data_IF_909322739590
#
_entry.id   IF_909322739590
#
_cell.length_a   1.000
_cell.length_b   1.000
_cell.length_c   1.000
_cell.angle_alpha   90.00
_cell.angle_beta   90.00
_cell.angle_gamma   90.00
#
_symmetry.space_group_name_H-M   'P 1'
#
loop_
_entity.id
_entity.type
_entity.pdbx_description
1 polymer ?
#
# COMPACT_ATOMS: atom_id res chain seq x y z
N UNK A 1 4.36 -33.49 7.65
CA UNK A 1 3.37 -33.87 6.95
C UNK A 1 2.04 -34.18 7.98
N UNK A 2 1.53 -32.93 7.92
CA UNK A 2 0.26 -32.20 8.91
C UNK A 2 -0.59 -33.18 8.99
N UNK A 3 -1.29 -34.19 9.93
CA UNK A 3 -2.09 -34.93 10.04
C UNK A 3 -3.85 -34.27 9.40
N UNK A 4 -3.58 -33.26 9.97
CA UNK A 4 -4.94 -32.42 9.01
C UNK A 4 -5.24 -32.58 7.65
N UNK A 5 -3.91 -33.11 6.68
CA UNK A 5 -4.67 -33.28 5.22
C UNK A 5 -5.35 -34.68 5.12
N UNK A 6 -5.74 -35.72 5.36
CA UNK A 6 -5.84 -36.70 5.45
C UNK A 6 -7.17 -36.50 5.59
N UNK A 7 -7.66 -36.04 7.05
CA UNK A 7 -9.03 -36.14 7.67
C UNK A 7 -9.87 -35.39 6.50
N UNK A 8 -9.27 -34.07 6.43
CA UNK A 8 -9.92 -33.07 5.21
C UNK A 8 -10.19 -33.86 3.95
N UNK A 9 -9.01 -34.47 3.35
CA UNK A 9 -9.61 -35.07 2.30
C UNK A 9 -10.75 -36.40 2.44
N UNK A 10 -10.69 -36.98 3.32
CA UNK A 10 -11.89 -37.75 3.76
C UNK A 10 -12.92 -36.79 3.74
N UNK A 11 -13.13 -36.37 4.34
CA UNK A 11 -13.96 -35.16 4.57
C UNK A 11 -14.79 -34.23 3.88
N UNK A 12 -13.86 -34.30 2.47
CA UNK A 12 -14.14 -33.89 1.14
C UNK A 12 -15.02 -34.80 0.45
N UNK A 13 -14.51 -36.11 0.34
CA UNK A 13 -14.80 -37.18 -0.43
C UNK A 13 -16.83 -37.95 0.05
N UNK A 14 -16.27 -37.71 1.41
CA UNK A 14 -17.30 -38.89 2.09
C UNK A 14 -19.08 -37.94 2.06
N UNK A 15 -19.13 -36.62 1.94
CA UNK A 15 -20.13 -36.27 1.35
C UNK A 15 -20.40 -37.04 -0.12
N UNK A 16 -20.24 -37.56 -1.06
CA UNK A 16 -20.23 -37.67 -2.39
C UNK A 16 -20.54 -39.09 -2.34
N UNK A 17 -19.79 -40.24 -1.39
CA UNK A 17 -20.22 -41.24 -0.90
C UNK A 17 -21.79 -41.58 -0.23
N UNK A 18 -21.97 -40.79 0.52
CA UNK A 18 -23.13 -40.29 1.55
C UNK A 18 -24.47 -41.13 0.32
N UNK A 19 -24.65 -40.61 -0.84
CA UNK A 19 -25.02 -41.15 -1.99
C UNK A 19 -25.58 -42.32 -2.39
N UNK A 20 -24.13 -42.86 -2.29
CA UNK A 20 -24.04 -43.94 -2.80
C UNK A 20 -24.52 -45.78 -2.37
N UNK A 21 -24.78 -45.20 -0.88
CA UNK A 21 -25.48 -46.63 -0.12
C UNK A 21 -26.62 -46.33 -0.35
N UNK A 22 -28.30 -45.40 -0.25
CA UNK A 22 -29.21 -45.40 -1.02
C UNK A 22 -29.60 -45.31 -2.46
N UNK A 23 -28.60 -45.22 -3.34
CA UNK A 23 -28.77 -45.51 -4.50
C UNK A 23 -28.16 -46.98 -5.26
N UNK A 24 -27.71 -48.03 -4.44
CA UNK A 24 -27.54 -49.03 -4.69
C UNK A 24 -28.62 -50.05 -4.28
N UNK A 25 -29.15 -49.86 -3.11
CA UNK A 25 -30.13 -50.04 -2.50
C UNK A 25 -31.12 -49.99 -3.36
N UNK A 26 -31.70 -48.74 -3.94
CA UNK A 26 -32.17 -48.79 -4.62
C UNK A 26 -32.65 -49.31 -5.98
N UNK A 27 -31.90 -49.89 -6.62
CA UNK A 27 -30.90 -50.71 -7.43
C UNK A 27 -31.20 -52.30 -7.04
N UNK A 28 -30.73 -52.57 -6.22
CA UNK A 28 -30.80 -53.97 -5.55
C UNK A 28 -32.29 -54.28 -5.72
N UNK A 29 -33.19 -53.11 -4.74
CA UNK A 29 -34.85 -53.70 -5.16
C UNK A 29 -35.49 -53.53 -6.14
N UNK A 30 -34.70 -52.38 -7.08
CA UNK A 30 -35.17 -52.28 -8.18
C UNK A 30 -35.41 -53.79 -9.39
N UNK A 31 -33.68 -54.80 -9.22
CA UNK A 31 -34.21 -55.88 -9.65
C UNK A 31 -34.87 -56.83 -8.88
N UNK A 32 -34.45 -56.64 -7.62
CA UNK A 32 -34.91 -58.51 -6.99
C UNK A 32 -36.53 -57.75 -6.82
N UNK A 33 -37.33 -56.83 -6.51
CA UNK A 33 -38.44 -56.60 -6.17
C UNK A 33 -39.54 -56.49 -6.99
N UNK A 34 -38.92 -55.23 -7.64
CA UNK A 34 -39.67 -54.88 -8.95
C UNK A 34 -39.94 -55.47 -10.26
N UNK A 35 -38.93 -56.37 -10.01
CA UNK A 35 -38.47 -57.85 -11.30
C UNK A 35 -37.90 -56.68 -12.99
N UNK A 36 -36.98 -55.70 -12.36
CA UNK A 36 -36.81 -54.74 -14.31
C UNK A 36 -35.42 -55.31 -13.91
N UNK A 37 -35.01 -55.60 -14.88
CA UNK A 37 -33.60 -55.92 -16.12
C UNK A 37 -32.64 -55.39 -15.83
N UNK A 38 -31.56 -56.14 -15.36
CA UNK A 38 -30.32 -55.54 -14.89
C UNK A 38 -30.01 -54.20 -14.85
N UNK A 39 -29.96 -53.91 -16.52
CA UNK A 39 -29.56 -52.68 -17.33
C UNK A 39 -30.49 -51.45 -16.37
N UNK A 40 -32.19 -51.38 -16.50
CA UNK A 40 -32.77 -50.48 -16.05
C UNK A 40 -32.63 -50.04 -14.01
N UNK A 41 -32.22 -51.27 -13.46
CA UNK A 41 -31.71 -51.42 -12.28
C UNK A 41 -30.95 -50.62 -12.23
N UNK A 42 -29.83 -50.94 -12.82
CA UNK A 42 -28.90 -49.94 -12.46
C UNK A 42 -29.01 -48.18 -12.98
N UNK A 43 -29.60 -48.08 -14.43
CA UNK A 43 -30.29 -46.82 -14.84
C UNK A 43 -30.72 -46.18 -13.63
N UNK A 44 -31.94 -46.94 -12.87
CA UNK A 44 -32.46 -46.21 -11.84
C UNK A 44 -31.18 -45.95 -10.54
N UNK A 45 -30.21 -46.88 -10.30
CA UNK A 45 -29.53 -46.79 -8.97
C UNK A 45 -28.83 -45.78 -9.50
N UNK A 46 -28.13 -45.10 -10.87
CA UNK A 46 -27.01 -43.74 -10.99
C UNK A 46 -28.07 -42.63 -11.41
N UNK A 47 -29.70 -42.93 -11.54
CA UNK A 47 -30.47 -41.70 -11.74
C UNK A 47 -30.78 -40.89 -9.99
N UNK A 48 -30.85 -42.05 -9.01
CA UNK A 48 -31.07 -41.55 -7.99
C UNK A 48 -29.48 -41.26 -7.45
N UNK A 49 -28.37 -41.61 -7.69
CA UNK A 49 -27.16 -41.20 -7.26
C UNK A 49 -27.19 -40.17 -7.97
N UNK A 50 -27.69 -39.07 -8.92
CA UNK A 50 -26.99 -38.24 -9.45
C UNK A 50 -28.23 -36.84 -8.97
N UNK A 51 -29.25 -37.57 -8.30
CA UNK A 51 -30.26 -36.60 -7.90
C UNK A 51 -29.84 -36.32 -6.62
N UNK A 52 -29.36 -36.97 -5.40
CA UNK A 52 -28.67 -37.12 -5.02
C UNK A 52 -27.56 -36.34 -4.07
N UNK A 53 -26.73 -36.34 -5.48
CA UNK A 53 -25.67 -35.94 -5.54
C UNK A 53 -25.37 -34.12 -5.75
N UNK A 54 -27.06 -34.14 -6.99
CA UNK A 54 -26.81 -32.73 -7.29
C UNK A 54 -27.83 -31.69 -5.97
N UNK A 55 -28.50 -32.64 -5.25
CA UNK A 55 -28.94 -32.22 -4.07
C UNK A 55 -28.39 -31.82 -3.10
N UNK A 56 -27.53 -32.77 -2.74
CA UNK A 56 -26.51 -32.47 -1.62
C UNK A 56 -25.53 -31.37 -1.65
N UNK A 57 -25.04 -31.13 -3.23
CA UNK A 57 -23.86 -30.07 -3.33
C UNK A 57 -24.91 -28.46 -3.40
N UNK A 58 -26.06 -28.45 -4.17
CA UNK A 58 -26.91 -27.39 -4.27
C UNK A 58 -26.92 -27.34 -2.66
N UNK A 59 -27.67 -27.87 -2.08
CA UNK A 59 -27.78 -27.70 -0.56
C UNK A 59 -26.66 -26.70 0.38
N UNK A 60 -25.32 -27.29 -0.10
CA UNK A 60 -24.04 -27.03 0.45
C UNK A 60 -23.92 -25.78 -0.19
N UNK A 61 -24.09 -25.55 -1.50
CA UNK A 61 -23.45 -23.78 -2.10
C UNK A 61 -24.29 -22.96 -1.23
N UNK A 62 -25.48 -23.54 -1.22
CA UNK A 62 -26.59 -22.29 -0.73
C UNK A 62 -26.54 -22.24 1.43
N UNK A 63 -25.76 -23.12 1.44
CA UNK A 63 -25.43 -23.16 2.93
C UNK A 63 -24.31 -22.20 3.11
N UNK A 64 -23.45 -22.00 2.85
CA UNK A 64 -21.96 -21.65 2.36
C UNK A 64 -22.50 -20.15 2.00
N UNK A 65 -22.76 -19.84 0.78
CA UNK A 65 -22.92 -18.59 0.51
C UNK A 65 -24.50 -17.57 1.71
N UNK A 66 -24.78 -18.24 2.23
CA UNK A 66 -26.07 -17.95 3.61
C UNK A 66 -24.48 -17.62 4.98
N UNK A 67 -23.41 -18.61 5.01
CA UNK A 67 -23.23 -18.57 6.01
C UNK A 67 -21.83 -17.08 5.87
N UNK A 68 -21.53 -16.98 4.82
CA UNK A 68 -20.27 -16.29 4.36
C UNK A 68 -20.92 -14.36 4.40
N UNK A 69 -22.39 -14.78 5.13
CA UNK A 69 -22.73 -13.35 5.08
C UNK A 69 -22.92 -12.29 3.39
N UNK A 70 -22.78 -13.57 2.39
CA UNK A 70 -22.56 -12.28 1.20
C UNK A 70 -24.13 -12.52 0.80
N UNK A 71 -25.30 -12.81 1.38
CA UNK A 71 -26.70 -12.62 1.89
C UNK A 71 -26.77 -11.16 1.78
N UNK A 72 -26.07 -10.79 2.64
CA UNK A 72 -26.34 -9.69 3.86
C UNK A 72 -25.58 -8.62 2.76
N UNK A 73 -24.40 -8.81 1.69
CA UNK A 73 -23.69 -8.08 1.07
C UNK A 73 -24.76 -7.58 0.37
N UNK A 74 -25.63 -8.70 -0.66
CA UNK A 74 -26.53 -8.49 -1.70
C UNK A 74 -27.54 -7.05 -1.01
N UNK A 75 -27.54 -7.52 0.00
CA UNK A 75 -28.61 -6.34 0.19
C UNK A 75 -28.43 -5.05 0.24
N UNK A 76 -27.28 -4.65 0.28
CA UNK A 76 -26.93 -3.23 0.02
C UNK A 76 -27.07 -3.21 -1.50
N UNK A 77 -26.68 -3.68 -2.33
CA UNK A 77 -26.52 -3.45 -3.38
C UNK A 77 -27.95 -3.54 -4.50
N UNK A 78 -29.28 -3.55 -3.82
CA UNK A 78 -29.73 -4.01 -5.01
C UNK A 78 -30.19 -5.23 -5.90
N UNK A 79 -29.31 -6.46 -5.69
CA UNK A 79 -29.13 -7.41 -6.11
C UNK A 79 -30.57 -7.91 -5.91
N UNK A 80 -31.27 -9.12 -7.01
CA UNK A 80 -32.38 -10.00 -6.90
C UNK A 80 -32.37 -10.84 -5.50
N UNK A 81 -33.27 -9.96 -4.89
CA UNK A 81 -33.36 -10.70 -3.91
C UNK A 81 -33.27 -12.38 -3.60
N UNK A 82 -32.12 -13.03 -3.67
CA UNK A 82 -32.11 -14.56 -2.85
C UNK A 82 -33.31 -14.37 -1.49
N UNK A 83 -34.23 -14.25 -1.71
CA UNK A 83 -34.90 -14.63 -0.39
C UNK A 83 -34.21 -16.15 0.30
N UNK A 84 -34.55 -15.80 1.77
CA UNK A 84 -34.80 -16.87 2.36
C UNK A 84 -35.02 -18.32 2.39
N UNK A 85 -36.08 -18.04 1.47
CA UNK A 85 -37.12 -19.21 1.36
C UNK A 85 -36.27 -20.06 -0.21
N UNK A 86 -35.27 -19.46 -0.93
CA UNK A 86 -34.17 -20.68 -1.94
C UNK A 86 -33.69 -21.56 -0.76
N UNK A 87 -33.41 -20.65 0.40
CA UNK A 87 -32.47 -21.88 1.26
C UNK A 87 -33.47 -23.21 1.48
N UNK A 88 -34.57 -22.57 1.93
CA UNK A 88 -35.42 -23.48 2.27
C UNK A 88 -36.15 -24.26 1.55
N UNK A 89 -36.22 -23.75 0.40
CA UNK A 89 -36.89 -24.74 -0.56
C UNK A 89 -35.86 -26.00 -1.15
N UNK A 90 -34.54 -25.73 -1.17
CA UNK A 90 -33.72 -26.81 -1.39
C UNK A 90 -33.51 -27.59 -0.28
N UNK A 91 -33.58 -27.00 1.29
CA UNK A 91 -33.39 -27.88 2.20
C UNK A 91 -34.88 -28.62 2.37
N UNK A 92 -36.36 -28.04 2.13
CA UNK A 92 -37.12 -28.89 1.81
C UNK A 92 -37.40 -29.97 0.69
N UNK A 93 -36.36 -29.50 -0.45
CA UNK A 93 -36.19 -30.76 -1.73
C UNK A 93 -35.38 -31.29 -1.08
N UNK A 94 -34.32 -31.26 -0.65
CA UNK A 94 -33.25 -32.32 0.22
C UNK A 94 -34.07 -33.54 1.52
N UNK A 95 -35.25 -32.80 2.06
CA UNK A 95 -35.92 -33.53 3.20
C UNK A 95 -36.84 -34.63 2.24
N UNK A 96 -37.21 -33.82 1.41
CA UNK A 96 -38.60 -34.37 0.81
C UNK A 96 -37.79 -35.74 -0.47
N UNK A 97 -36.26 -35.58 -0.54
CA UNK A 97 -35.90 -36.18 -1.49
C UNK A 97 -35.32 -37.90 -0.71
N UNK A 98 -34.88 -37.55 0.50
CA UNK A 98 -34.98 -38.62 1.69
C UNK A 98 -35.92 -39.10 2.05
N UNK A 99 -36.73 -38.06 2.21
CA UNK A 99 -38.49 -39.16 2.72
C UNK A 99 -38.78 -40.24 1.66
N UNK A 100 -38.72 -39.30 -0.04
CA UNK A 100 -39.13 -40.59 -0.76
C UNK A 100 -38.46 -41.94 -1.11
N UNK A 101 -36.96 -41.66 -0.56
CA UNK A 101 -35.81 -42.95 -0.77
C UNK A 101 -36.16 -43.75 0.49
N UNK A 102 -36.48 -43.57 1.99
CA UNK A 102 -36.48 -43.98 3.16
C UNK A 102 -38.07 -44.41 2.61
N UNK A 103 -38.88 -44.37 2.01
CA UNK A 103 -40.79 -44.48 2.11
C UNK A 103 -40.38 -45.45 0.61
N UNK A 104 -39.76 -45.59 -0.25
CA UNK A 104 -39.62 -46.45 -1.37
C UNK A 104 -38.67 -47.50 -1.14
N UNK A 105 -37.42 -47.98 0.09
CA UNK A 105 -37.05 -48.98 0.42
C UNK A 105 -37.66 -49.39 1.73
N UNK A 106 -38.46 -48.97 2.35
CA UNK A 106 -39.46 -49.28 3.71
C UNK A 106 -40.36 -49.67 3.33
N UNK A 107 -41.64 -49.48 1.88
CA UNK A 107 -42.05 -49.74 1.51
C UNK A 107 -42.64 -51.42 0.60
N UNK A 108 -40.99 -51.24 -0.05
CA UNK A 108 -40.47 -52.79 -0.30
C UNK A 108 -40.48 -53.61 -0.15
N UNK A 109 -40.04 -53.86 1.92
CA UNK A 109 -40.15 -54.71 2.21
C UNK A 109 -41.60 -55.50 2.93
N UNK A 110 -42.39 -54.65 2.22
CA UNK A 110 -44.10 -55.41 2.74
C UNK A 110 -45.17 -55.64 1.99
N UNK A 111 -44.55 -55.58 0.58
CA UNK A 111 -45.66 -57.21 -0.23
C UNK A 111 -45.73 -56.21 -1.49
N UNK A 112 -46.98 -57.37 -1.75
CA UNK A 112 -47.39 -56.60 -3.69
C UNK A 112 -47.76 -55.48 -4.03
N UNK A 113 -48.48 -54.97 -2.85
CA UNK A 113 -49.74 -53.57 -3.03
C UNK A 113 -49.07 -53.00 -3.14
N UNK A 114 -47.74 -53.08 -2.37
CA UNK A 114 -46.77 -51.48 -2.32
C UNK A 114 -45.90 -51.54 -3.56
N UNK A 115 -45.94 -52.21 -4.33
CA UNK A 115 -45.44 -52.35 -5.63
C UNK A 115 -45.39 -51.14 -6.55
N UNK A 116 -46.99 -51.04 -6.46
CA UNK A 116 -47.87 -49.84 -7.40
C UNK A 116 -47.56 -48.53 -6.90
N UNK A 117 -47.54 -48.47 -5.61
CA UNK A 117 -47.04 -47.01 -5.02
C UNK A 117 -45.55 -46.83 -4.61
N UNK A 118 -44.54 -47.99 -5.07
CA UNK A 118 -43.31 -47.55 -5.16
C UNK A 118 -42.92 -46.76 -6.69
N UNK A 119 -43.52 -47.60 -7.74
CA UNK A 119 -43.36 -46.90 -9.07
C UNK A 119 -44.69 -45.94 -9.66
N UNK A 120 -44.96 -45.02 -8.15
CA UNK A 120 -45.72 -44.18 -8.46
C UNK A 120 -44.52 -42.58 -7.87
N UNK A 121 -43.62 -43.40 -6.71
CA UNK A 121 -42.64 -42.75 -6.10
C UNK A 121 -41.81 -42.55 -6.50
N UNK A 122 -41.36 -43.51 -7.94
CA UNK A 122 -40.47 -43.76 -9.01
C UNK A 122 -40.41 -42.39 -9.28
N UNK A 123 -41.92 -42.14 -10.04
CA UNK A 123 -42.65 -40.66 -11.15
C UNK A 123 -42.02 -40.14 -10.16
N UNK A 124 -42.11 -39.29 -9.34
CA UNK A 124 -41.61 -38.07 -8.13
C UNK A 124 -40.22 -37.96 -8.57
N UNK A 125 -39.16 -38.93 -8.75
CA UNK A 125 -37.97 -38.37 -8.80
C UNK A 125 -37.85 -37.34 -9.81
N UNK A 126 -38.63 -37.74 -11.32
CA UNK A 126 -38.23 -36.52 -12.39
C UNK A 126 -38.66 -35.21 -12.12
N UNK A 127 -39.74 -35.00 -11.18
CA UNK A 127 -40.24 -34.14 -10.64
C UNK A 127 -39.25 -33.11 -9.33
N UNK A 128 -39.02 -34.14 -8.53
CA UNK A 128 -37.39 -34.05 -7.63
C UNK A 128 -36.43 -33.36 -8.33
N UNK A 129 -35.95 -33.59 -9.37
CA UNK A 129 -34.60 -33.76 -10.35
C UNK A 129 -34.93 -32.73 -11.25
N UNK A 130 -36.35 -32.26 -12.07
CA UNK A 130 -36.36 -30.87 -12.59
C UNK A 130 -36.19 -29.78 -11.34
N UNK A 131 -36.92 -29.89 -10.58
CA UNK A 131 -36.93 -28.35 -9.53
C UNK A 131 -35.64 -28.50 -9.26
N UNK A 132 -34.55 -29.74 -8.54
CA UNK A 132 -33.71 -29.37 -7.99
C UNK A 132 -32.58 -28.53 -9.41
N UNK A 133 -32.77 -28.95 -10.65
CA UNK A 133 -32.30 -28.48 -11.80
C UNK A 133 -32.09 -26.80 -11.77
N UNK A 134 -33.73 -27.01 -11.91
CA UNK A 134 -34.31 -25.02 -11.66
C UNK A 134 -33.38 -24.43 -11.00
N UNK A 135 -33.73 -25.28 -9.81
CA UNK A 135 -32.96 -24.21 -8.25
C UNK A 135 -31.17 -24.14 -8.54
N UNK A 136 -30.86 -24.88 -9.60
CA UNK A 136 -29.28 -24.83 -9.70
C UNK A 136 -29.28 -23.91 -10.85
N UNK A 137 -29.84 -23.58 -11.67
CA UNK A 137 -29.72 -22.81 -12.90
C UNK A 137 -29.86 -21.24 -12.45
N UNK A 138 -31.35 -20.92 -11.43
CA UNK A 138 -31.15 -19.91 -10.71
C UNK A 138 -30.29 -19.21 -9.57
N UNK A 139 -29.47 -20.77 -9.67
CA UNK A 139 -28.52 -20.23 -8.48
C UNK A 139 -27.37 -19.61 -8.97
N UNK A 140 -27.13 -20.85 -10.12
CA UNK A 140 -26.02 -19.70 -11.53
C UNK A 140 -25.98 -18.48 -11.78
N UNK A 141 -27.34 -18.32 -12.16
CA UNK A 141 -27.37 -16.80 -13.16
C UNK A 141 -27.61 -16.07 -11.56
N UNK A 142 -27.70 -16.34 -10.10
CA UNK A 142 -27.77 -15.56 -9.61
C UNK A 142 -26.00 -15.04 -8.71
N UNK A 143 -25.09 -16.08 -9.27
CA UNK A 143 -24.18 -16.19 -8.64
C UNK A 143 -23.12 -15.22 -10.30
N UNK A 144 -23.64 -15.35 -11.05
CA UNK A 144 -22.47 -14.60 -12.31
C UNK A 144 -23.22 -13.01 -12.13
N UNK A 145 -24.72 -13.08 -11.65
CA UNK A 145 -25.19 -11.64 -11.42
C UNK A 145 -24.13 -10.89 -10.19
N UNK A 146 -23.54 -11.79 -9.25
CA UNK A 146 -23.30 -11.38 -8.00
C UNK A 146 -21.79 -11.21 -8.72
N UNK A 147 -20.64 -11.81 -9.26
CA UNK A 147 -19.70 -11.75 -9.48
C UNK A 147 -19.74 -10.83 -10.59
N UNK A 148 -20.56 -10.06 -11.28
CA UNK A 148 -20.99 -8.83 -12.42
C UNK A 148 -20.57 -7.56 -11.66
N UNK A 149 -21.23 -7.44 -10.19
CA UNK A 149 -21.93 -6.36 -9.00
C UNK A 149 -20.39 -6.27 -8.60
N UNK A 150 -19.47 -7.37 -8.31
CA UNK A 150 -18.46 -7.52 -7.48
C UNK A 150 -17.37 -6.65 -8.70
N UNK A 151 -17.46 -6.71 -9.63
CA UNK A 151 -16.80 -6.33 -10.68
C UNK A 151 -16.52 -4.74 -10.72
N UNK A 152 -18.22 -4.43 -10.89
CA UNK A 152 -18.44 -3.10 -10.98
C UNK A 152 -18.10 -2.24 -10.02
N UNK A 153 -17.86 -3.10 -8.24
CA UNK A 153 -17.86 -2.33 -7.62
C UNK A 153 -16.46 -2.20 -7.50
N UNK A 154 -15.31 -3.27 -8.03
CA UNK A 154 -13.98 -3.26 -7.90
C UNK A 154 -13.72 -1.97 -8.67
N UNK A 155 -14.43 -2.05 -10.06
CA UNK A 155 -13.92 -1.28 -10.77
C UNK A 155 -14.16 0.94 -10.56
N UNK A 156 -15.60 0.80 -9.68
CA UNK A 156 -15.55 2.09 -8.94
C UNK A 156 -14.59 2.35 -7.99
N UNK A 157 -13.99 1.31 -6.94
CA UNK A 157 -12.97 1.73 -6.05
C UNK A 157 -12.10 2.23 -6.39
N UNK A 158 -11.63 1.40 -7.92
CA UNK A 158 -10.01 1.89 -8.43
C UNK A 158 -10.25 3.16 -8.88
N UNK A 159 -11.78 3.94 -10.00
CA UNK A 159 -11.86 5.05 -10.02
C UNK A 159 -12.11 5.93 -9.04
N UNK A 160 -12.33 5.95 -8.25
CA UNK A 160 -12.88 6.73 -7.00
C UNK A 160 -11.10 7.07 -6.33
N UNK A 161 -10.30 5.57 -6.31
CA UNK A 161 -8.78 5.75 -5.73
C UNK A 161 -8.44 6.61 -6.75
N UNK A 162 -8.54 6.59 -8.19
CA UNK A 162 -7.59 6.90 -9.14
C UNK A 162 -7.60 8.81 -9.43
N UNK A 163 -8.92 9.12 -8.97
CA UNK A 163 -9.39 10.09 -8.88
C UNK A 163 -8.93 10.95 -7.55
N UNK A 164 -8.92 10.99 -6.73
CA UNK A 164 -8.15 10.88 -5.07
C UNK A 164 -6.71 10.81 -5.19
N UNK A 165 -6.32 10.34 -5.99
CA UNK A 165 -5.10 10.44 -6.10
C UNK A 165 -4.45 11.59 -7.25
N UNK A 166 -5.08 11.79 -8.27
CA UNK A 166 -5.46 13.01 -9.20
C UNK A 166 -5.63 14.07 -8.33
N UNK A 167 -6.59 14.43 -7.39
CA UNK A 167 -7.09 15.50 -7.15
C UNK A 167 -5.61 16.10 -5.81
N UNK A 168 -5.02 15.27 -5.30
CA UNK A 168 -4.15 15.01 -4.61
C UNK A 168 -2.83 15.42 -5.26
N UNK A 169 -2.27 15.21 -6.30
CA UNK A 169 -1.52 15.50 -7.72
C UNK A 169 -1.63 16.78 -7.58
N UNK A 170 -2.90 17.36 -8.09
CA UNK A 170 -3.34 18.66 -8.55
C UNK A 170 -2.92 19.62 -7.22
N UNK A 171 -3.46 19.64 -6.05
CA UNK A 171 -3.26 20.15 -4.65
C UNK A 171 -1.68 20.59 -3.89
N UNK A 172 -1.07 19.01 -4.58
CA UNK A 172 0.85 19.56 -4.73
C UNK A 172 1.18 20.53 -5.41
N UNK A 173 0.72 19.70 -6.43
CA UNK A 173 0.97 20.86 -8.04
C UNK A 173 0.71 22.62 -7.64
N UNK A 174 -0.66 22.78 -7.33
CA UNK A 174 -0.74 24.12 -6.57
C UNK A 174 0.24 24.60 -5.60
N UNK A 175 0.16 23.91 -4.61
CA UNK A 175 1.20 23.96 -3.22
C UNK A 175 2.70 24.41 -3.45
N UNK A 176 3.08 23.83 -4.33
CA UNK A 176 4.41 23.52 -5.50
C UNK A 176 4.38 25.50 -5.79
N UNK A 177 3.38 25.45 -6.77
CA UNK A 177 3.41 27.09 -7.33
C UNK A 177 3.51 27.87 -6.02
N UNK A 178 2.61 27.85 -5.22
CA UNK A 178 2.45 29.30 -4.15
C UNK A 178 3.78 28.99 -3.95
N UNK A 179 4.31 27.99 -3.02
CA UNK A 179 5.52 27.99 -2.59
C UNK A 179 6.77 28.51 -3.71
N UNK A 180 6.89 28.69 -4.70
CA UNK A 180 8.08 28.98 -5.78
C UNK A 180 7.63 30.33 -5.97
N UNK A 181 6.32 31.11 -6.15
CA UNK A 181 6.27 32.68 -5.76
C UNK A 181 6.12 33.23 -4.89
N UNK A 182 6.32 32.51 -3.62
CA UNK A 182 6.52 32.97 -2.25
C UNK A 182 8.22 33.39 -2.39
N UNK A 183 8.85 32.24 -3.25
CA UNK A 183 10.46 32.36 -2.80
C UNK A 183 10.85 33.92 -3.83
N UNK A 184 10.12 33.54 -5.16
CA UNK A 184 10.41 34.69 -5.82
C UNK A 184 9.71 36.45 -5.34
N UNK A 185 8.78 35.94 -4.21
CA UNK A 185 8.91 37.70 -4.07
C UNK A 185 9.77 37.78 -2.53
N UNK A 186 10.27 36.73 -1.87
CA UNK A 186 11.38 37.09 -0.95
C UNK A 186 12.95 37.78 -2.12
N UNK A 187 12.72 37.11 -2.79
CA UNK A 187 14.32 37.02 -3.99
C UNK A 187 14.07 38.79 -4.27
N UNK A 188 12.77 39.34 -4.74
CA UNK A 188 12.71 40.62 -5.09
C UNK A 188 13.10 41.27 -3.96
N UNK A 189 12.13 41.03 -2.82
CA UNK A 189 12.24 41.97 -1.76
C UNK A 189 13.10 42.36 -0.96
N UNK A 190 14.87 41.30 -1.17
CA UNK A 190 15.96 41.26 -0.72
C UNK A 190 17.03 42.03 -1.91
N UNK A 191 16.48 42.15 -3.17
CA UNK A 191 17.03 42.66 -4.03
C UNK A 191 16.79 44.15 -4.13
N UNK A 192 15.97 44.62 -3.69
CA UNK A 192 15.37 46.03 -3.65
C UNK A 192 16.08 46.41 -2.08
N UNK A 193 16.15 45.67 -1.30
CA UNK A 193 16.83 45.99 0.12
C UNK A 193 17.90 46.19 -0.14
N UNK A 194 18.92 45.48 -1.12
CA UNK A 194 20.02 45.63 -1.22
C UNK A 194 20.51 46.95 -2.32
N UNK A 195 19.79 47.63 -3.19
CA UNK A 195 19.48 48.70 -4.02
C UNK A 195 19.49 49.70 -3.12
N UNK A 196 18.37 49.88 -2.10
CA UNK A 196 18.27 50.90 -1.38
C UNK A 196 19.48 50.73 -0.70
N UNK A 197 20.18 49.92 0.04
CA UNK A 197 21.14 49.77 0.66
C UNK A 197 22.68 50.50 -0.07
N UNK A 198 22.86 50.62 -1.06
CA UNK A 198 23.37 50.32 -1.83
C UNK A 198 23.17 52.02 -2.77
N UNK A 199 22.08 52.75 -2.66
CA UNK A 199 22.00 53.75 -2.81
C UNK A 199 21.76 55.17 -1.44
N UNK A 200 22.16 54.42 -0.19
CA UNK A 200 22.45 54.98 1.10
C UNK A 200 23.33 55.24 0.69
N UNK A 201 24.09 54.08 0.44
CA UNK A 201 26.00 53.75 0.78
C UNK A 201 26.64 55.21 -0.66
N UNK A 202 25.98 55.34 -1.30
CA UNK A 202 26.32 56.22 -2.73
C UNK A 202 25.79 57.71 -1.89
N UNK A 203 24.66 57.97 -1.65
CA UNK A 203 24.48 58.90 -0.89
C UNK A 203 25.27 59.79 0.25
N UNK A 204 25.81 59.02 1.09
CA UNK A 204 26.99 58.98 2.21
C UNK A 204 27.77 58.99 1.70
N UNK A 205 28.20 58.21 0.65
CA UNK A 205 29.53 58.51 0.18
C UNK A 205 29.76 60.15 -0.74
N UNK A 206 28.70 60.47 -1.44
CA UNK A 206 28.62 61.87 -1.93
C UNK A 206 28.76 63.39 -0.63
N UNK A 207 28.14 62.60 0.28
CA UNK A 207 28.35 63.86 1.29
C UNK A 207 29.72 63.28 2.23
N UNK A 208 30.12 62.80 2.39
CA UNK A 208 31.49 62.47 2.86
C UNK A 208 32.75 63.31 1.44
N UNK A 209 32.08 62.88 0.65
CA UNK A 209 32.80 63.46 -0.49
C UNK A 209 32.92 65.02 -0.44
N UNK A 210 31.91 65.57 -0.44
CA UNK A 210 31.29 66.86 0.17
C UNK A 210 32.29 67.83 0.82
N UNK A 211 32.19 66.96 2.49
CA UNK A 211 32.90 67.09 3.57
C UNK A 211 34.62 67.27 3.16
N UNK A 212 34.73 66.56 2.30
CA UNK A 212 36.35 65.90 2.11
C UNK A 212 36.68 67.69 1.25
N UNK A 213 35.94 67.86 0.40
CA UNK A 213 36.11 68.98 -1.03
C UNK A 213 36.19 70.24 0.27
N UNK A 214 35.40 70.28 1.25
CA UNK A 214 35.44 71.32 2.30
C UNK A 214 36.43 71.68 3.10
N UNK A 215 36.87 70.11 3.48
CA UNK A 215 37.96 70.07 4.75
C UNK A 215 39.82 69.65 3.61
N UNK A 216 39.39 69.90 2.28
CA UNK A 216 41.02 70.12 1.29
C UNK A 216 40.81 71.67 0.76
N UNK A 217 39.98 72.67 0.95
CA UNK A 217 40.29 74.01 1.06
C UNK A 217 40.55 74.91 2.06
N UNK A 218 40.75 74.16 3.34
CA UNK A 218 41.23 74.67 4.21
C UNK A 218 42.61 73.58 5.13
N UNK A 219 43.13 73.08 4.69
CA UNK A 219 44.15 72.27 4.61
C UNK A 219 45.56 72.08 3.63
N UNK A 220 45.27 72.79 2.51
CA UNK A 220 46.30 73.04 1.76
C UNK A 220 47.69 73.66 2.21
N UNK A 221 47.40 74.15 3.19
CA UNK A 221 48.77 74.69 4.04
C UNK A 221 49.29 74.13 5.96
N UNK A 222 49.16 72.75 5.62
CA UNK A 222 50.23 71.70 6.81
C UNK A 222 49.73 70.37 6.42
N UNK A 223 50.70 70.19 5.90
CA UNK A 223 51.63 68.33 6.59
C UNK A 223 52.69 68.16 5.23
N UNK A 224 53.77 69.05 6.15
CA UNK A 224 55.25 68.30 5.40
C UNK A 224 55.66 67.89 6.92
N UNK A 225 56.15 66.85 6.97
CA UNK A 225 56.68 65.68 7.60
C UNK A 225 55.71 64.74 8.65
N UNK A 226 56.59 63.55 8.67
CA UNK A 226 56.28 62.37 9.65
C UNK A 226 57.15 61.39 8.77
N UNK A 227 57.89 61.06 8.22
CA UNK A 227 59.39 60.39 8.46
C UNK A 227 58.50 58.99 9.71
N UNK A 228 58.72 57.92 9.49
CA UNK A 228 59.38 56.75 10.53
C UNK A 228 58.38 56.15 11.71
N UNK A 229 58.76 54.94 11.03
CA UNK A 229 57.88 54.13 12.03
C UNK A 229 58.65 52.55 11.66
N UNK A 230 59.63 52.35 11.12
CA UNK A 230 60.00 50.70 10.28
C UNK A 230 59.69 50.14 11.41
N UNK A 231 58.27 49.10 12.04
CA UNK A 231 58.02 48.08 12.91
C UNK A 231 59.12 46.90 11.45
N UNK A 232 59.43 46.63 12.25
CA UNK A 232 60.40 45.35 11.65
C UNK A 232 59.24 44.25 11.43
N UNK A 233 59.03 43.70 10.43
CA UNK A 233 58.34 42.79 10.14
C UNK A 233 58.43 41.52 10.56
N UNK A 234 57.63 40.71 11.62
CA UNK A 234 58.90 39.35 11.87
C UNK A 234 59.24 38.71 10.91
N UNK A 235 59.83 37.89 11.19
CA UNK A 235 60.96 36.93 10.43
C UNK A 235 59.95 35.59 9.39
N UNK A 236 58.84 35.29 9.85
CA UNK A 236 57.83 35.15 9.31
C UNK A 236 57.18 35.35 8.52
N UNK A 237 56.86 36.91 8.14
CA UNK A 237 56.14 37.73 6.87
C UNK A 237 56.20 37.24 5.18
N UNK A 238 55.59 36.26 4.86
CA UNK A 238 56.18 36.00 3.28
C UNK A 238 56.95 34.93 3.01
N UNK A 239 57.07 34.41 4.13
CA UNK A 239 58.23 33.04 3.94
C UNK A 239 57.47 31.80 3.37
N UNK A 240 56.57 31.53 3.62
CA UNK A 240 55.96 30.58 3.28
C UNK A 240 54.29 30.53 2.48
N UNK A 241 54.14 30.02 1.32
CA UNK A 241 52.93 30.87 0.31
C UNK A 241 51.96 29.75 0.48
N UNK A 242 52.63 28.41 1.15
CA UNK A 242 51.80 26.96 1.36
C UNK A 242 51.97 26.46 2.69
N UNK A 243 50.36 26.21 2.72
CA UNK A 243 50.52 25.41 4.07
C UNK A 243 51.26 23.98 4.57
N UNK A 244 51.62 23.57 3.50
CA UNK A 244 52.54 21.94 3.08
C UNK A 244 53.99 22.85 3.61
N UNK A 245 54.52 23.71 3.27
CA UNK A 245 55.63 23.86 3.98
C UNK A 245 56.08 24.82 5.04
N UNK A 246 55.06 25.02 5.94
CA UNK A 246 54.84 25.75 7.34
C UNK A 246 55.76 24.48 7.99
N UNK A 247 56.75 25.01 8.82
CA UNK A 247 57.66 24.09 9.70
C UNK A 247 55.97 24.08 11.10
N UNK A 248 56.56 22.28 11.62
CA UNK A 248 55.65 21.72 12.39
C UNK A 248 55.54 22.54 13.76
N UNK A 249 57.12 23.65 14.19
CA UNK A 249 56.26 24.57 15.16
C UNK A 249 55.67 25.83 14.78
N UNK A 250 55.79 26.50 13.90
CA UNK A 250 55.15 27.22 13.38
C UNK A 250 53.25 26.69 13.22
N UNK A 251 53.22 25.92 12.75
CA UNK A 251 51.72 25.48 12.59
C UNK A 251 51.13 25.14 13.92
N UNK A 252 51.59 24.82 14.77
CA UNK A 252 51.65 25.24 16.56
C UNK A 252 51.26 26.47 16.99
N UNK A 253 52.16 27.32 16.32
CA UNK A 253 51.65 28.78 17.03
C UNK A 253 50.62 29.10 15.98
N UNK A 254 50.05 29.09 14.88
CA UNK A 254 48.62 28.94 13.82
C UNK A 254 47.43 28.77 14.68
N UNK A 255 47.79 27.02 15.47
CA UNK A 255 46.88 26.38 15.87
C UNK A 255 46.37 27.21 16.79
N UNK A 256 47.00 28.05 17.61
CA UNK A 256 47.28 29.07 19.31
C UNK A 256 46.25 29.93 18.61
N UNK A 257 47.06 30.87 17.51
CA UNK A 257 45.85 32.09 17.52
C UNK A 257 44.34 31.93 17.37
N UNK A 258 43.68 32.82 17.42
CA UNK A 258 42.59 33.28 17.82
C UNK A 258 41.39 33.52 16.42
N UNK A 259 41.98 34.16 15.40
CA UNK A 259 41.53 35.29 14.32
C UNK A 259 42.16 34.28 13.27
N UNK A 260 41.76 34.70 11.84
CA UNK A 260 42.37 34.77 10.51
C UNK A 260 43.16 35.80 10.07
N UNK A 261 42.84 36.72 11.08
CA UNK A 261 43.57 38.32 11.01
C UNK A 261 44.97 38.05 11.81
N UNK A 262 45.07 37.65 12.46
CA UNK A 262 46.14 37.66 13.03
C UNK A 262 47.10 36.71 12.88
N UNK A 263 46.44 35.25 11.65
CA UNK A 263 47.41 34.85 11.05
C UNK A 263 48.11 35.84 9.61
N UNK A 264 46.64 36.60 9.12
CA UNK A 264 47.16 37.03 7.92
C UNK A 264 48.39 38.15 8.23
N UNK A 265 48.23 38.76 9.22
CA UNK A 265 48.71 39.87 9.99
C UNK A 265 50.44 39.06 10.09
N UNK A 266 50.63 38.37 10.74
CA UNK A 266 51.85 37.63 11.23
C UNK A 266 52.14 36.84 10.66
N UNK A 267 51.89 36.39 9.39
CA UNK A 267 52.63 35.39 8.15
C UNK A 267 52.15 36.12 7.10
N UNK A 268 51.62 37.48 6.83
CA UNK A 268 51.27 37.82 5.78
C UNK A 268 50.50 37.44 4.33
N UNK A 269 50.38 36.27 4.83
CA UNK A 269 49.14 36.01 3.55
C UNK A 269 47.60 36.14 3.52
N UNK A 270 46.78 36.65 2.38
CA UNK A 270 45.18 37.01 2.22
C UNK A 270 44.56 36.41 3.04
N UNK A 271 43.59 37.24 3.53
CA UNK A 271 42.63 36.78 4.76
C UNK A 271 41.86 35.20 4.07
N UNK A 272 41.49 35.09 3.69
CA UNK A 272 40.98 33.74 2.97
C UNK A 272 42.18 32.59 3.21
N UNK A 273 43.61 32.65 2.77
CA UNK A 273 44.62 31.79 3.09
C UNK A 273 44.69 31.38 4.29
N UNK A 274 45.09 32.75 5.24
CA UNK A 274 44.76 32.76 6.41
C UNK A 274 43.82 32.30 7.22
N UNK A 275 42.10 32.17 6.99
CA UNK A 275 41.71 31.36 7.50
C UNK A 275 41.86 29.60 7.23
N UNK A 276 41.96 29.23 6.23
CA UNK A 276 42.12 28.04 5.67
C UNK A 276 43.44 27.35 6.46
N UNK A 277 44.85 27.95 7.05
CA UNK A 277 45.87 27.54 7.44
C UNK A 277 45.14 27.75 8.89
N UNK A 278 44.35 28.34 9.55
CA UNK A 278 43.55 27.97 11.15
C UNK A 278 43.33 27.10 10.78
N UNK A 279 42.11 26.70 9.88
CA UNK A 279 40.95 25.85 9.93
C UNK A 279 42.13 24.55 9.82
N UNK A 280 43.19 23.99 9.05
CA UNK A 280 43.83 23.31 8.97
C UNK A 280 44.88 22.70 9.96
N UNK A 281 45.59 23.83 10.82
CA UNK A 281 46.13 23.41 12.36
C UNK A 281 45.49 23.28 13.24
N UNK A 282 44.38 23.99 13.53
CA UNK A 282 43.12 23.33 14.64
C UNK A 282 43.13 21.77 14.65
N UNK A 283 42.54 21.28 13.22
CA UNK A 283 42.36 20.07 12.91
C UNK A 283 43.61 18.55 12.93
N UNK A 284 45.30 19.61 12.54
CA UNK A 284 45.90 18.73 12.69
C UNK A 284 46.59 18.66 14.38
N UNK A 285 46.30 19.61 15.04
CA UNK A 285 46.74 19.84 16.07
C UNK A 285 45.30 20.08 17.50
N UNK A 286 44.03 19.38 17.27
CA UNK A 286 43.07 19.67 18.00
C UNK A 286 43.22 19.97 20.05
N UNK A 287 43.98 19.34 20.36
CA UNK A 287 43.90 19.59 21.80
C UNK A 287 44.66 20.88 21.90
N UNK A 288 44.32 21.98 23.17
CA UNK A 288 44.90 23.56 22.71
C UNK A 288 46.37 22.75 23.73
N UNK A 289 47.31 22.80 23.62
CA UNK A 289 49.07 22.99 24.01
C UNK A 289 48.77 24.08 24.37
N UNK A 290 49.08 23.51 25.91
CA UNK A 290 49.43 24.97 26.85
C UNK A 290 50.67 24.83 26.44
N UNK A 291 51.88 25.65 25.75
CA UNK A 291 52.97 25.70 26.08
C UNK A 291 53.54 26.09 27.15
N UNK A 292 53.54 24.63 27.69
CA UNK A 292 54.74 24.65 29.03
C UNK A 292 56.03 24.96 28.82
N UNK A 293 56.86 26.16 28.95
CA UNK A 293 58.06 26.69 28.93
C UNK A 293 59.16 25.55 29.11
#
# INVERSE_FOLDING_TARGET
MDKSTYVDRVAMVLPWLGGLVPATMTGQNAYLVLGYELWQAVLIAVVVEAIGFVTITTTLDLLELYQDGQVAQMQRWDAPRISQGLVWVAFGGTVTYLFVVVSVNSLLDTGEVLVKVTKALMASFGLLGGLMVALRNQMSKTLAALEQVQARNDEMETAAKARQDEIEREERAHAWQIEKEKIEFELQMEAEKQRQAHELKLIKLEEKSRKLAGTFAENAESSKKLTDGGQKLPETFGKWKDWRKVPESEKKIIASLESAEQVSELYGVPLKTGGNWLKNAKKEFPEGLVLNE
#
